data_IF_492749453559
#
_entry.id   IF_492749453559
#
_cell.length_a   1.000
_cell.length_b   1.000
_cell.length_c   1.000
_cell.angle_alpha   90.00
_cell.angle_beta   90.00
_cell.angle_gamma   90.00
#
_symmetry.space_group_name_H-M   'P 1'
#
loop_
_entity.id
_entity.type
_entity.pdbx_description
1 polymer ?
#
# COMPACT_ATOMS: atom_id res chain seq x y z
N UNK A 1 11.21 -4.05 10.55
CA UNK A 1 10.70 -5.44 9.55
C UNK A 1 9.32 -4.81 9.27
N UNK A 2 8.61 -5.58 8.01
CA UNK A 2 7.65 -5.57 7.44
C UNK A 2 6.90 -6.45 8.29
N UNK A 3 7.24 -7.39 8.74
CA UNK A 3 6.65 -8.84 9.19
C UNK A 3 6.15 -8.25 10.74
N UNK A 4 6.71 -7.07 11.25
CA UNK A 4 6.42 -6.53 12.37
C UNK A 4 4.92 -5.90 12.63
N UNK A 5 4.73 -4.89 11.74
CA UNK A 5 3.27 -4.21 10.80
C UNK A 5 2.21 -5.32 10.47
N UNK A 6 2.54 -6.23 9.92
CA UNK A 6 1.54 -7.49 9.69
C UNK A 6 0.76 -8.33 10.16
N UNK A 7 -0.68 -8.83 10.02
CA UNK A 7 -1.74 -9.56 10.79
C UNK A 7 -0.71 -10.87 10.66
N UNK A 8 -1.04 -12.04 11.51
CA UNK A 8 -0.31 -12.84 11.66
C UNK A 8 -1.14 -13.97 10.86
N UNK A 9 -2.77 -13.76 9.93
CA UNK A 9 -3.27 -14.58 9.15
C UNK A 9 -2.82 -13.86 7.90
N UNK A 10 -1.68 -13.30 7.35
CA UNK A 10 -1.87 -12.37 6.36
C UNK A 10 -1.47 -13.94 5.19
N UNK A 11 -2.22 -14.03 4.00
CA UNK A 11 -2.15 -14.64 3.23
C UNK A 11 -1.92 -14.18 1.54
N UNK A 12 -1.62 -12.79 0.98
CA UNK A 12 -1.34 -11.93 0.49
C UNK A 12 -1.01 -10.82 0.82
N UNK A 13 -0.11 -10.20 0.32
CA UNK A 13 0.61 -8.97 0.11
C UNK A 13 0.17 -8.32 -1.29
N UNK A 14 -0.21 -7.00 -0.76
CA UNK A 14 -0.89 -6.07 -2.29
C UNK A 14 0.12 -4.52 -2.23
N UNK A 15 0.47 -4.55 -3.00
CA UNK A 15 1.90 -3.42 -3.54
C UNK A 15 1.15 -2.50 -4.31
N UNK A 16 1.62 -1.28 -4.52
CA UNK A 16 1.66 -0.33 -5.52
C UNK A 16 2.63 0.22 -6.70
N UNK A 17 3.71 -0.39 -6.27
CA UNK A 17 4.72 -0.10 -7.35
C UNK A 17 5.43 0.78 -6.75
N UNK A 18 5.88 1.19 -5.26
CA UNK A 18 6.90 2.39 -4.71
C UNK A 18 8.19 2.22 -4.39
N UNK A 19 8.67 2.93 -5.02
CA UNK A 19 10.47 2.40 -4.34
C UNK A 19 10.38 2.54 -2.87
N UNK A 20 11.08 1.11 -2.26
CA UNK A 20 11.54 1.21 -0.94
C UNK A 20 10.19 0.33 -0.63
N UNK A 21 9.06 0.68 0.22
CA UNK A 21 7.77 0.11 0.51
C UNK A 21 8.06 -1.30 -0.13
N UNK A 22 7.69 -1.29 -1.66
CA UNK A 22 7.07 -2.35 -2.68
C UNK A 22 8.74 -3.30 -2.13
N UNK A 23 9.71 -2.76 -2.30
CA UNK A 23 10.92 -3.57 -2.24
C UNK A 23 10.49 -4.76 -1.28
N UNK A 24 10.52 -3.98 -0.07
CA UNK A 24 10.52 -4.76 1.67
C UNK A 24 9.16 -5.68 1.35
N UNK A 25 7.92 -5.25 0.81
CA UNK A 25 6.97 -6.37 0.32
C UNK A 25 7.38 -7.32 -0.13
N UNK A 26 8.28 -7.25 -1.38
CA UNK A 26 8.17 -8.03 -2.58
C UNK A 26 9.15 -9.15 -1.89
N UNK A 27 10.24 -8.58 -1.36
CA UNK A 27 11.54 -9.80 -0.26
C UNK A 27 11.02 -10.64 0.64
N UNK A 28 9.94 -9.94 1.25
CA UNK A 28 8.95 -11.01 2.58
C UNK A 28 8.12 -11.57 2.14
N UNK A 29 6.86 -11.17 1.06
CA UNK A 29 6.76 -12.21 0.42
C UNK A 29 7.40 -13.31 0.06
N UNK A 30 8.25 -13.07 -0.68
CA UNK A 30 9.26 -14.51 -1.26
C UNK A 30 9.77 -14.65 -0.41
N UNK A 31 10.16 -14.71 0.71
CA UNK A 31 10.77 -15.21 2.04
C UNK A 31 10.11 -16.19 3.05
N UNK A 32 8.91 -15.29 2.79
CA UNK A 32 7.38 -16.07 3.98
C UNK A 32 6.66 -16.84 3.03
N UNK A 33 6.65 -17.04 1.77
CA UNK A 33 6.04 -17.63 1.02
C UNK A 33 4.44 -17.62 0.59
N UNK A 34 4.46 -15.83 0.64
CA UNK A 34 2.79 -15.60 0.45
C UNK A 34 3.02 -14.93 -0.68
N UNK A 35 1.90 -14.56 -0.93
CA UNK A 35 1.21 -14.42 -2.11
C UNK A 35 1.34 -12.67 -2.24
N UNK A 36 1.94 -12.00 -3.47
CA UNK A 36 2.10 -11.31 -3.52
C UNK A 36 1.31 -10.22 -5.47
N UNK A 37 0.74 -9.42 -4.99
CA UNK A 37 -0.21 -8.45 -5.82
C UNK A 37 0.31 -7.02 -6.20
N UNK A 38 0.68 -6.51 -6.87
CA UNK A 38 0.97 -5.46 -7.49
C UNK A 38 0.05 -4.75 -8.52
N UNK A 39 -0.14 -3.77 -8.17
CA UNK A 39 -1.18 -2.74 -9.05
C UNK A 39 -0.51 -1.85 -9.15
N UNK A 40 -0.14 -1.64 -10.99
CA UNK A 40 1.27 -0.75 -11.30
C UNK A 40 0.47 0.38 -11.98
N UNK A 41 1.05 1.44 -11.71
CA UNK A 41 -0.22 2.84 -12.15
C UNK A 41 -0.10 2.29 -14.10
N UNK A 42 -1.28 2.72 -14.40
CA UNK A 42 -1.67 2.84 -15.88
C UNK A 42 -1.35 4.08 -16.71
N UNK A 43 -0.01 4.42 -16.51
CA UNK A 43 0.05 6.02 -17.36
C UNK A 43 -0.85 6.06 -18.67
N UNK A 44 -1.02 5.09 -19.31
CA UNK A 44 -1.27 5.33 -20.60
C UNK A 44 -2.80 5.36 -20.77
N UNK A 45 -3.34 4.81 -19.65
CA UNK A 45 -4.92 5.00 -19.38
C UNK A 45 -5.05 5.75 -18.99
N UNK A 46 -4.90 6.81 -17.58
CA UNK A 46 -4.85 7.36 -16.91
C UNK A 46 -4.43 8.27 -16.89
N UNK A 47 -3.24 8.50 -17.88
CA UNK A 47 -2.52 10.06 -17.53
C UNK A 47 -2.25 10.09 -15.81
N UNK A 48 -1.68 11.52 -15.28
CA UNK A 48 -1.10 11.89 -14.55
C UNK A 48 -2.08 11.52 -13.49
N UNK A 49 -3.41 11.16 -13.14
CA UNK A 49 -4.17 10.21 -11.95
C UNK A 49 -4.01 8.92 -12.00
N UNK A 50 -2.94 8.22 -12.98
CA UNK A 50 -2.79 7.19 -12.59
C UNK A 50 -2.77 6.24 -11.36
N UNK A 51 -1.30 7.14 -10.61
CA UNK A 51 -1.11 6.67 -9.17
C UNK A 51 -2.31 6.23 -8.45
N UNK A 52 -3.46 7.59 -8.76
CA UNK A 52 -4.15 7.85 -7.49
C UNK A 52 -5.66 6.50 -8.38
N UNK A 53 -6.00 6.04 -9.05
CA UNK A 53 -6.36 5.48 -10.09
C UNK A 53 -6.20 4.00 -9.19
N UNK A 54 -4.12 3.73 -8.99
CA UNK A 54 -3.98 2.33 -8.54
C UNK A 54 -4.19 2.19 -7.46
N UNK A 55 -4.38 3.41 -6.53
CA UNK A 55 -3.95 3.48 -4.92
C UNK A 55 -5.81 2.84 -4.81
N UNK A 56 -6.98 3.43 -5.47
CA UNK A 56 -8.31 3.12 -5.16
C UNK A 56 -8.48 1.88 -5.37
N UNK A 57 -7.78 1.03 -6.64
CA UNK A 57 -7.67 -0.28 -6.56
C UNK A 57 -7.31 -0.88 -5.87
N UNK A 58 -6.14 -0.58 -5.27
CA UNK A 58 -5.50 -1.12 -4.37
C UNK A 58 -6.51 -1.22 -2.59
N UNK A 59 -7.21 -0.54 -2.75
CA UNK A 59 -8.10 -0.11 -1.33
C UNK A 59 -9.41 -1.14 -1.64
N UNK A 60 -9.71 -1.29 -3.07
CA UNK A 60 -11.06 -2.12 -3.26
C UNK A 60 -10.81 -3.49 -3.11
N UNK A 61 -9.18 -3.93 -3.62
CA UNK A 61 -8.60 -5.31 -2.99
C UNK A 61 -8.42 -5.55 -2.04
N UNK A 62 -8.00 -4.66 -0.74
CA UNK A 62 -7.09 -5.42 0.12
C UNK A 62 -8.39 -5.52 1.26
N UNK A 63 -8.34 -6.59 2.04
CA UNK A 63 -9.14 -6.39 3.31
C UNK A 63 -8.40 -5.49 4.23
N UNK A 64 -7.08 -5.08 4.34
CA UNK A 64 -6.81 -4.13 5.28
C UNK A 64 -5.73 -3.18 4.61
N UNK A 65 -5.37 -1.77 5.00
CA UNK A 65 -4.44 -1.00 4.54
C UNK A 65 -3.13 -0.67 5.23
N UNK A 66 -1.88 -0.71 5.22
CA UNK A 66 -0.89 -0.70 6.37
C UNK A 66 -0.02 0.52 5.49
N UNK A 67 -0.54 1.88 6.40
CA UNK A 67 0.44 2.98 5.46
C UNK A 67 1.73 3.30 6.64
N UNK A 68 2.71 3.57 5.46
CA UNK A 68 4.03 4.90 5.89
C UNK A 68 3.77 6.22 5.55
N UNK A 69 3.66 6.85 6.25
CA UNK A 69 3.69 8.34 6.07
C UNK A 69 4.32 9.37 6.80
N UNK A 70 4.92 10.33 6.07
CA UNK A 70 5.83 11.24 6.11
C UNK A 70 4.84 12.27 6.57
N UNK A 71 3.67 12.26 7.24
CA UNK A 71 2.66 13.63 7.22
C UNK A 71 2.52 14.77 6.62
N UNK A 72 3.31 14.68 5.11
CA UNK A 72 3.00 15.72 4.07
C UNK A 72 2.58 14.85 2.33
N UNK A 73 3.06 13.75 2.27
CA UNK A 73 2.64 13.04 1.27
C UNK A 73 1.45 12.70 0.93
N UNK A 74 0.77 13.54 -0.38
CA UNK A 74 -0.32 13.75 -0.98
C UNK A 74 -1.32 12.35 -1.38
N UNK A 75 0.06 11.75 -2.31
CA UNK A 75 -0.43 10.00 -2.67
C UNK A 75 -1.34 9.48 -1.08
N UNK A 76 -0.30 9.55 0.01
CA UNK A 76 -0.70 8.48 1.03
C UNK A 76 -2.05 9.25 1.72
N UNK A 77 -1.85 10.66 1.91
CA UNK A 77 -2.86 11.18 2.59
C UNK A 77 -4.47 10.90 1.68
N UNK A 78 -4.47 10.63 0.49
CA UNK A 78 -5.38 10.35 -0.42
C UNK A 78 -5.94 9.15 -0.22
N UNK A 79 -4.88 7.70 0.31
CA UNK A 79 -5.43 6.64 0.77
C UNK A 79 -6.05 6.25 1.91
N UNK A 80 -5.24 7.29 2.80
CA UNK A 80 -6.10 7.26 4.14
C UNK A 80 -7.07 7.63 4.19
N UNK A 81 -7.50 8.88 3.70
CA UNK A 81 -9.22 9.73 3.37
C UNK A 81 -10.13 8.85 2.61
N UNK A 82 -9.83 7.82 1.87
CA UNK A 82 -10.50 6.83 0.83
C UNK A 82 -10.63 5.85 1.82
N UNK A 83 -9.55 5.32 2.83
CA UNK A 83 -10.17 4.51 3.36
C UNK A 83 -10.88 4.70 4.53
N UNK A 84 -10.93 5.68 4.55
CA UNK A 84 -12.18 6.14 5.91
C UNK A 84 -13.44 6.23 5.20
N UNK A 85 -13.74 6.75 3.58
CA UNK A 85 -14.55 6.76 3.31
C UNK A 85 -14.95 5.79 2.75
N UNK A 86 -14.41 4.19 2.96
CA UNK A 86 -14.91 3.15 2.03
C UNK A 86 -15.01 1.77 3.34
N UNK A 87 -14.92 2.96 4.45
CA UNK A 87 -14.48 1.67 5.54
C UNK A 87 -13.46 0.21 5.20
N UNK A 88 -12.63 0.81 4.78
CA UNK A 88 -11.60 -0.72 4.66
C UNK A 88 -10.47 0.07 6.15
N UNK A 89 -10.18 -1.24 6.69
CA UNK A 89 -9.07 -0.94 7.91
C UNK A 89 -7.91 -0.21 7.52
N UNK A 90 -7.82 0.76 8.24
CA UNK A 90 -6.50 1.25 7.73
C UNK A 90 -5.60 1.64 9.18
N UNK A 91 -4.34 1.10 8.96
CA UNK A 91 -3.50 1.73 10.04
C UNK A 91 -1.93 2.18 9.57
N UNK A 92 -1.55 3.47 10.03
CA UNK A 92 -0.64 4.61 9.59
C UNK A 92 0.36 4.60 10.36
N UNK A 93 1.76 4.32 10.22
CA UNK A 93 2.62 4.64 10.87
C UNK A 93 3.43 5.87 10.15
N UNK A 94 3.87 6.40 11.10
CA UNK A 94 4.67 7.61 11.11
C UNK A 94 6.35 7.16 10.63
N UNK A 95 6.76 7.89 9.25
CA UNK A 95 7.84 7.74 9.09
C UNK A 95 9.37 8.29 9.77
N UNK A 96 9.90 8.27 10.16
CA UNK A 96 11.19 8.91 11.15
C UNK A 96 12.05 10.00 10.40
N UNK A 97 11.83 11.13 10.25
CA UNK A 97 12.63 12.14 9.61
C UNK A 97 13.73 11.97 10.27
N UNK A 98 15.15 11.70 9.67
CA UNK A 98 16.39 12.16 9.97
C UNK A 98 16.84 13.52 8.90
#
# INVERSE_FOLDING_TARGET
NLGDYLPENTTEIVSGGAIGVDRSARNYAKTHNIKLKEFLPEYERYGRSAPLKRNLQIIDYADEVIAFWDGMSHGTRFVIENCKRKNVPIKVYALANK
#
